data_IF_682966606358
#
_entry.id   IF_682966606358
#
_cell.length_a   1.000
_cell.length_b   1.000
_cell.length_c   1.000
_cell.angle_alpha   90.00
_cell.angle_beta   90.00
_cell.angle_gamma   90.00
#
_symmetry.space_group_name_H-M   'P 1'
#
loop_
_entity.id
_entity.type
_entity.pdbx_description
1 polymer ?
#
# COMPACT_ATOMS: atom_id res chain seq x y z
N UNK A 1 -16.63 -19.08 6.56
CA UNK A 1 -15.77 -19.06 5.25
C UNK A 1 -15.57 -17.19 4.27
N UNK A 2 -16.00 -16.61 5.05
CA UNK A 2 -16.02 -15.03 4.56
C UNK A 2 -15.19 -14.21 5.04
N UNK A 3 -14.24 -14.74 6.08
CA UNK A 3 -13.62 -13.73 6.93
C UNK A 3 -12.42 -14.11 5.56
N UNK A 4 -12.13 -15.40 5.64
CA UNK A 4 -10.50 -16.30 5.08
C UNK A 4 -10.28 -15.82 3.63
N UNK A 5 -11.20 -15.33 2.80
CA UNK A 5 -10.98 -14.80 1.28
C UNK A 5 -10.55 -12.85 1.46
N UNK A 6 -11.32 -12.59 2.48
CA UNK A 6 -11.39 -10.85 2.49
C UNK A 6 -9.83 -10.77 3.25
N UNK A 7 -9.33 -11.55 4.21
CA UNK A 7 -7.89 -11.20 4.80
C UNK A 7 -6.85 -11.72 3.66
N UNK A 8 -7.25 -12.74 2.37
CA UNK A 8 -6.39 -13.31 1.95
C UNK A 8 -6.04 -12.19 0.68
N UNK A 9 -7.31 -11.98 0.13
CA UNK A 9 -7.58 -11.12 -0.84
C UNK A 9 -7.23 -9.34 -0.68
N UNK A 10 -6.91 -9.31 0.86
CA UNK A 10 -6.85 -7.55 1.14
C UNK A 10 -5.26 -7.32 1.79
N UNK A 11 -5.00 -8.91 2.24
CA UNK A 11 -3.73 -8.73 3.50
C UNK A 11 -2.76 -9.45 2.63
N UNK A 12 -3.10 -10.39 1.78
CA UNK A 12 -2.37 -11.08 1.00
C UNK A 12 -1.72 -12.23 2.01
N UNK A 13 -2.62 -12.62 3.67
CA UNK A 13 -2.00 -13.52 4.72
C UNK A 13 -3.00 -14.54 4.74
N UNK A 14 -2.70 -15.41 5.42
CA UNK A 14 -3.24 -16.55 5.62
C UNK A 14 -4.33 -16.38 6.75
N UNK A 15 -5.55 -16.81 6.86
CA UNK A 15 -6.84 -17.03 7.92
C UNK A 15 -5.74 -16.76 9.32
N UNK A 16 -6.13 -15.73 10.05
CA UNK A 16 -5.68 -15.93 11.36
C UNK A 16 -6.03 -17.23 12.22
N UNK A 17 -5.33 -18.39 12.09
CA UNK A 17 -5.60 -19.80 13.56
C UNK A 17 -4.97 -19.19 15.21
N UNK A 18 -5.79 -19.41 15.96
CA UNK A 18 -5.99 -19.22 16.81
C UNK A 18 -5.27 -20.13 17.64
N UNK A 19 -3.62 -19.58 17.40
CA UNK A 19 -2.51 -20.17 18.27
C UNK A 19 -1.36 -20.12 18.69
N UNK A 20 -1.62 -18.30 18.89
CA UNK A 20 -0.95 -17.46 19.82
C UNK A 20 0.57 -16.85 18.70
N UNK A 21 0.44 -16.72 17.44
CA UNK A 21 1.47 -16.18 17.09
C UNK A 21 1.15 -14.46 16.25
N UNK A 22 2.13 -14.26 16.01
CA UNK A 22 2.18 -13.04 15.43
C UNK A 22 1.17 -12.92 13.72
N UNK A 23 -0.08 -12.03 14.10
CA UNK A 23 -0.66 -11.90 12.49
C UNK A 23 0.33 -11.70 10.94
N UNK A 24 0.59 -13.15 10.53
CA UNK A 24 0.92 -12.71 9.32
C UNK A 24 0.28 -11.83 8.07
N UNK A 25 0.63 -11.40 7.72
CA UNK A 25 0.04 -10.20 6.52
C UNK A 25 1.14 -9.84 5.24
N UNK A 26 0.91 -9.95 3.96
CA UNK A 26 2.15 -9.11 3.33
C UNK A 26 1.50 -7.62 2.79
N UNK A 27 0.54 -7.57 3.53
CA UNK A 27 0.20 -5.93 3.06
C UNK A 27 -1.03 -5.30 4.33
N UNK A 28 -0.25 -4.26 5.05
CA UNK A 28 -1.48 -3.61 5.89
C UNK A 28 -1.81 -2.10 5.01
N UNK A 29 -3.24 -1.56 5.12
CA UNK A 29 -3.61 -0.51 4.70
C UNK A 29 -4.04 0.56 5.80
N UNK A 30 -4.11 2.18 5.80
CA UNK A 30 -4.05 3.23 6.39
C UNK A 30 -5.08 4.04 5.57
N UNK A 31 -5.39 4.57 5.94
CA UNK A 31 -6.15 5.98 5.42
C UNK A 31 -5.60 7.06 5.51
N UNK A 32 -4.51 7.83 4.77
CA UNK A 32 -3.55 9.07 4.94
C UNK A 32 -4.57 10.57 5.38
N UNK A 33 -5.63 10.40 4.93
CA UNK A 33 -7.07 11.91 5.43
C UNK A 33 -7.42 12.02 6.66
N UNK A 34 -8.38 10.25 6.75
CA UNK A 34 -8.94 10.02 8.53
C UNK A 34 -7.58 9.89 9.08
N UNK A 35 -6.26 9.66 8.82
CA UNK A 35 -5.21 9.11 9.56
C UNK A 35 -5.14 7.40 10.78
N UNK A 36 -6.22 6.71 10.14
CA UNK A 36 -6.28 5.45 10.37
C UNK A 36 -6.18 4.57 10.01
N UNK A 37 -5.95 3.45 10.67
CA UNK A 37 -6.06 2.21 9.67
C UNK A 37 -7.45 1.40 9.46
N UNK A 38 -6.99 1.34 7.94
CA UNK A 38 -8.35 0.85 6.99
C UNK A 38 -7.86 1.34 5.74
N UNK A 39 -8.56 0.70 4.53
CA UNK A 39 -8.99 1.79 3.78
C UNK A 39 -9.98 3.18 3.72
N UNK A 40 -9.36 3.61 2.50
CA UNK A 40 -10.37 4.62 2.64
C UNK A 40 -11.73 4.66 2.34
N UNK A 41 -12.74 5.50 2.22
CA UNK A 41 -13.95 5.40 1.88
C UNK A 41 -13.83 5.58 0.13
N UNK A 42 -14.85 4.14 -0.39
CA UNK A 42 -14.75 4.11 -1.72
C UNK A 42 -13.60 3.57 -2.43
N UNK A 43 -12.69 2.91 -1.16
CA UNK A 43 -11.03 2.29 -2.21
C UNK A 43 -11.60 0.84 -1.56
N UNK A 44 -11.08 -0.17 -2.85
CA UNK A 44 -10.94 -1.22 -2.88
C UNK A 44 -9.48 -1.80 -2.53
N UNK A 45 -9.11 -2.63 -2.15
CA UNK A 45 -7.82 -3.42 -2.45
C UNK A 45 -8.03 -4.85 -2.67
N UNK A 46 -7.37 -5.54 -3.63
CA UNK A 46 -7.48 -6.95 -4.20
C UNK A 46 -5.96 -7.46 -4.02
N UNK A 47 -5.32 -7.84 -3.64
CA UNK A 47 -3.96 -8.98 -3.79
C UNK A 47 -4.50 -9.86 -4.75
N UNK A 48 -3.39 -9.72 -6.04
CA UNK A 48 -4.28 -10.91 -7.02
C UNK A 48 -2.98 -12.08 -7.39
N UNK A 49 -1.82 -11.90 -6.16
CA UNK A 49 -0.77 -12.91 -6.15
C UNK A 49 0.23 -12.62 -5.56
N UNK A 50 1.26 -13.59 -4.29
CA UNK A 50 1.78 -13.70 -3.51
C UNK A 50 3.09 -14.50 -4.29
N UNK A 51 4.27 -13.76 -4.43
CA UNK A 51 5.62 -14.59 -4.98
C UNK A 51 6.22 -14.61 -3.46
N UNK A 52 7.96 -15.26 -3.57
CA UNK A 52 8.58 -15.18 -2.25
C UNK A 52 8.67 -13.54 -2.01
N UNK A 53 9.64 -12.83 -3.23
CA UNK A 53 9.60 -11.79 -2.85
C UNK A 53 8.92 -10.61 -3.67
N UNK A 54 7.74 -10.63 -4.06
CA UNK A 54 6.50 -10.00 -4.44
C UNK A 54 5.15 -9.92 -4.05
N UNK A 55 4.24 -9.13 -4.39
CA UNK A 55 3.23 -9.09 -3.55
C UNK A 55 2.41 -8.29 -4.99
N UNK A 56 1.67 -8.57 -5.19
CA UNK A 56 0.52 -7.89 -6.60
C UNK A 56 -0.70 -8.16 -6.34
N UNK A 57 -0.91 -6.48 -5.88
CA UNK A 57 -2.19 -5.72 -5.46
C UNK A 57 -2.75 -4.63 -6.25
N UNK A 58 -3.95 -4.54 -6.51
CA UNK A 58 -4.60 -3.90 -7.21
C UNK A 58 -5.90 -2.66 -6.27
N UNK A 59 -5.69 -1.45 -6.35
CA UNK A 59 -6.57 -0.48 -5.60
C UNK A 59 -6.98 -0.08 -6.74
N UNK A 60 -7.90 0.15 -6.49
CA UNK A 60 -9.40 1.17 -7.12
C UNK A 60 -9.91 1.88 -6.31
N UNK A 61 -10.14 3.32 -7.17
CA UNK A 61 -11.11 4.26 -6.25
C UNK A 61 -12.23 4.12 -7.23
N UNK A 62 -13.07 3.72 -6.43
CA UNK A 62 -14.21 4.04 -6.91
C UNK A 62 -15.29 5.37 -6.83
N UNK A 63 -14.57 6.18 -6.28
CA UNK A 63 -15.31 7.61 -6.30
C UNK A 63 -15.45 8.26 -7.79
N UNK A 64 -16.32 9.14 -8.05
CA UNK A 64 -16.59 9.18 -9.74
C UNK A 64 -15.80 10.72 -9.38
N UNK A 65 -15.75 11.42 -8.41
CA UNK A 65 -14.74 13.05 -8.45
C UNK A 65 -13.86 12.72 -6.88
N UNK A 66 -13.73 12.28 -6.20
CA UNK A 66 -12.90 12.45 -5.20
C UNK A 66 -11.38 11.44 -5.16
N UNK A 67 -10.38 12.16 -5.25
CA UNK A 67 -9.16 11.75 -4.93
C UNK A 67 -8.99 11.17 -3.65
N UNK A 68 -8.18 9.88 -3.43
CA UNK A 68 -8.10 9.25 -2.38
C UNK A 68 -6.83 9.13 -2.31
N UNK A 69 -6.49 9.13 -0.69
CA UNK A 69 -5.02 8.82 -0.41
C UNK A 69 -4.87 7.63 0.47
N UNK A 70 -3.98 6.91 0.11
CA UNK A 70 -3.74 5.46 0.91
C UNK A 70 -2.48 4.88 1.13
N UNK A 71 -2.21 4.43 2.19
CA UNK A 71 -0.63 4.10 2.68
C UNK A 71 -1.14 2.90 2.94
N UNK A 72 0.24 2.11 2.60
CA UNK A 72 -0.04 0.51 1.90
C UNK A 72 1.66 -0.05 2.96
N UNK A 73 1.36 -0.43 3.74
CA UNK A 73 2.34 -0.96 4.90
C UNK A 73 2.60 -2.63 4.43
N UNK A 74 3.95 -2.83 4.26
CA UNK A 74 4.34 -3.83 3.88
C UNK A 74 4.71 -5.17 5.37
N UNK A 75 4.01 -5.73 5.55
CA UNK A 75 3.76 -6.74 6.45
C UNK A 75 2.64 -5.98 7.50
N UNK A 76 2.69 -7.19 8.66
CA UNK A 76 1.14 -6.44 9.80
C UNK A 76 1.82 -5.29 10.41
N UNK A 77 3.00 -5.40 10.82
CA UNK A 77 3.96 -4.68 11.75
C UNK A 77 4.83 -4.18 11.19
N UNK A 78 4.98 -3.71 9.94
CA UNK A 78 6.29 -2.62 9.42
C UNK A 78 7.47 -3.79 9.38
N UNK A 79 7.49 -4.91 9.32
CA UNK A 79 8.52 -5.97 9.46
C UNK A 79 9.19 -6.17 8.63
N UNK A 80 8.37 -6.36 6.98
CA UNK A 80 8.82 -5.81 5.78
C UNK A 80 9.08 -4.61 5.02
N UNK A 81 10.21 -5.02 4.22
CA UNK A 81 10.67 -3.60 3.57
C UNK A 81 10.01 -3.50 2.22
N UNK A 82 9.13 -2.70 1.51
CA UNK A 82 9.37 -2.49 0.64
C UNK A 82 10.37 -1.78 -0.33
N UNK A 83 11.31 -2.40 -1.12
CA UNK A 83 12.28 -2.22 -2.12
C UNK A 83 12.09 -1.73 -3.14
N UNK A 84 11.20 -1.81 -3.85
CA UNK A 84 10.80 -1.24 -5.38
C UNK A 84 9.31 -1.38 -5.51
N UNK A 85 8.69 -0.11 -6.24
CA UNK A 85 6.86 -0.89 -6.35
C UNK A 85 7.06 -0.84 -8.12
N UNK A 86 6.46 -1.62 -8.97
CA UNK A 86 6.03 -1.43 -10.69
C UNK A 86 4.43 -0.89 -10.13
N UNK A 87 4.33 -0.20 -11.26
CA UNK A 87 2.81 0.26 -11.20
C UNK A 87 2.37 0.24 -12.86
N UNK A 88 1.01 0.43 -13.39
CA UNK A 88 0.00 0.61 -14.08
C UNK A 88 0.05 2.17 -14.50
N UNK A 89 0.55 2.74 -15.20
CA UNK A 89 0.26 4.34 -15.39
C UNK A 89 -0.47 4.36 -16.86
N UNK A 90 -1.55 5.34 -17.21
CA UNK A 90 -2.10 5.79 -18.42
C UNK A 90 -1.72 6.78 -18.18
N UNK A 91 -1.37 7.68 -19.36
CA UNK A 91 -1.37 9.45 -20.05
C UNK A 91 -2.40 9.54 -20.82
N UNK A 92 -3.68 8.53 -20.98
CA UNK A 92 -4.98 9.49 -21.35
C UNK A 92 -5.82 9.42 -20.32
N UNK A 93 -5.74 11.03 -19.99
CA UNK A 93 -6.94 11.37 -19.01
C UNK A 93 -8.17 11.29 -20.14
N UNK A 94 -8.08 10.89 -21.36
CA UNK A 94 -9.49 11.57 -22.00
C UNK A 94 -10.58 9.92 -22.61
N UNK A 95 -9.97 9.36 -21.63
CA UNK A 95 -10.74 8.08 -21.04
C UNK A 95 -12.19 8.03 -20.58
N UNK A 96 -13.21 9.11 -20.62
CA UNK A 96 -14.21 8.47 -19.63
C UNK A 96 -15.34 7.73 -20.01
N UNK A 97 -15.33 6.38 -21.19
CA UNK A 97 -16.24 5.46 -21.16
C UNK A 97 -17.49 5.87 -21.76
N UNK A 98 -17.62 7.34 -22.30
CA UNK A 98 -19.31 7.78 -23.30
C UNK A 98 -19.94 6.57 -23.99
N UNK A 99 -20.91 6.22 -24.10
CA UNK A 99 -21.44 4.76 -24.55
C UNK A 99 -21.94 4.77 -26.13
N UNK A 100 -21.30 6.18 -26.62
CA UNK A 100 -21.49 6.44 -27.84
C UNK A 100 -20.62 6.99 -29.02
N UNK A 101 -19.45 6.89 -28.64
CA UNK A 101 -18.40 7.40 -29.30
C UNK A 101 -17.55 5.71 -30.10
N UNK A 102 -17.72 5.90 -31.24
CA UNK A 102 -17.50 4.47 -32.19
C UNK A 102 -16.10 4.74 -32.32
N UNK A 103 -15.03 6.06 -32.07
CA UNK A 103 -13.77 6.17 -32.03
C UNK A 103 -12.41 5.69 -31.23
N UNK A 104 -13.12 5.32 -29.85
CA UNK A 104 -12.17 4.95 -28.75
C UNK A 104 -11.46 3.80 -28.84
N UNK A 105 -10.28 3.76 -28.74
CA UNK A 105 -8.95 2.95 -28.81
C UNK A 105 -8.58 2.60 -27.20
N UNK A 106 -8.31 1.22 -27.12
CA UNK A 106 -8.05 1.20 -25.68
C UNK A 106 -6.91 2.04 -25.31
N UNK A 107 -6.85 2.89 -23.56
CA UNK A 107 -5.94 3.28 -23.39
C UNK A 107 -4.52 2.56 -23.80
N UNK A 108 -3.35 3.30 -23.61
CA UNK A 108 -2.26 2.83 -23.90
C UNK A 108 -1.73 2.73 -22.04
N UNK A 109 -1.63 1.77 -21.55
CA UNK A 109 -1.19 1.07 -19.98
C UNK A 109 -0.16 1.07 -20.54
N UNK A 110 0.95 2.06 -19.68
CA UNK A 110 2.44 1.45 -19.63
C UNK A 110 2.49 1.25 -17.99
N UNK A 111 4.11 0.38 -17.59
CA UNK A 111 4.37 0.24 -16.69
C UNK A 111 5.61 1.24 -15.88
N UNK A 112 5.42 1.98 -15.19
CA UNK A 112 7.47 2.39 -14.53
C UNK A 112 7.37 1.66 -13.38
N UNK A 113 8.37 2.11 -13.06
CA UNK A 113 9.26 1.34 -11.50
C UNK A 113 9.80 2.57 -10.60
N UNK A 114 9.63 2.31 -9.46
CA UNK A 114 10.08 3.34 -8.60
C UNK A 114 11.30 2.38 -7.56
N UNK A 115 12.12 2.78 -7.32
CA UNK A 115 12.88 2.58 -6.58
C UNK A 115 12.34 2.70 -5.03
N UNK A 116 12.38 2.18 -3.73
CA UNK A 116 11.82 2.90 -2.61
C UNK A 116 12.11 2.34 -1.53
N UNK A 117 12.98 2.51 -0.39
CA UNK A 117 13.73 1.65 0.58
C UNK A 117 12.94 1.84 2.06
N UNK A 118 11.32 1.15 2.29
CA UNK A 118 10.74 1.72 2.70
C UNK A 118 9.81 0.64 3.35
N UNK A 119 9.40 0.59 4.51
CA UNK A 119 7.95 -0.49 5.26
C UNK A 119 6.63 0.27 4.73
N UNK A 120 6.65 1.52 4.55
CA UNK A 120 5.28 2.45 4.13
C UNK A 120 5.86 3.42 2.46
N UNK A 121 4.29 2.64 1.62
CA UNK A 121 4.63 3.47 0.25
C UNK A 121 2.88 4.35 0.45
N UNK A 122 2.90 5.47 -0.16
CA UNK A 122 1.49 6.08 -0.03
C UNK A 122 1.50 6.37 -1.63
N UNK A 123 0.12 6.17 -1.71
CA UNK A 123 -0.42 6.31 -2.92
C UNK A 123 -1.57 7.08 -3.62
N UNK A 124 -1.16 7.67 -4.13
CA UNK A 124 -2.98 9.14 -4.91
C UNK A 124 -3.25 8.30 -5.51
N UNK A 125 -4.72 7.99 -5.56
CA UNK A 125 -5.59 7.78 -6.66
C UNK A 125 -6.56 8.19 -6.78
N UNK A 126 -6.19 8.59 -8.36
CA UNK A 126 -7.13 9.30 -8.44
C UNK A 126 -9.08 9.14 -9.17
N UNK A 127 -9.81 9.99 -9.09
CA UNK A 127 -10.92 9.70 -9.33
C UNK A 127 -11.53 8.85 -10.23
N UNK A 128 -12.51 7.32 -10.12
CA UNK A 128 -12.43 6.22 -11.22
C UNK A 128 -11.40 5.77 -11.44
N UNK A 129 -10.02 5.38 -11.01
CA UNK A 129 -9.23 4.59 -11.49
C UNK A 129 -8.78 3.34 -10.87
N UNK A 130 -8.65 2.55 -11.35
CA UNK A 130 -7.28 1.63 -11.25
C UNK A 130 -5.95 1.29 -11.18
N UNK A 131 -5.22 1.03 -10.28
CA UNK A 131 -3.66 0.96 -10.33
C UNK A 131 -3.34 -0.95 -9.57
N UNK A 132 -2.97 -1.03 -10.73
CA UNK A 132 -2.12 -2.54 -10.11
C UNK A 132 -0.72 -2.05 -9.95
N UNK A 133 -0.09 -2.61 -8.67
CA UNK A 133 1.14 -2.19 -8.37
C UNK A 133 1.52 -4.10 -7.79
N UNK A 134 2.47 -4.17 -8.73
CA UNK A 134 4.25 -5.42 -8.00
C UNK A 134 4.48 -4.53 -6.89
N UNK A 135 4.81 -4.88 -5.68
CA UNK A 135 5.61 -4.65 -4.56
C UNK A 135 6.59 -5.51 -4.67
N UNK A 136 8.21 -5.27 -4.57
CA UNK A 136 8.78 -5.86 -4.14
C UNK A 136 9.13 -5.41 -2.89
N UNK A 137 9.34 -7.25 -2.03
CA UNK A 137 9.27 -6.99 -0.75
C UNK A 137 10.96 -7.85 -0.54
N UNK A 138 11.49 -6.96 0.37
CA UNK A 138 12.46 -7.84 1.42
C UNK A 138 11.64 -8.04 2.70
N UNK A 139 11.40 -9.58 3.05
CA UNK A 139 10.77 -10.30 4.07
C UNK A 139 11.90 -9.78 5.46
N UNK A 140 10.77 -9.11 6.72
CA UNK A 140 11.27 -9.38 7.91
C UNK A 140 13.03 -8.88 8.30
N UNK A 141 12.77 -7.84 6.87
CA UNK A 141 14.37 -6.98 7.05
C UNK A 141 14.08 -5.96 8.33
N UNK A 142 13.13 -5.61 9.01
CA UNK A 142 12.59 -4.68 10.10
C UNK A 142 12.26 -5.49 11.34
N UNK A 143 12.48 -4.85 12.60
CA UNK A 143 12.14 -5.13 14.31
C UNK A 143 10.61 -5.14 14.07
N UNK A 144 9.67 -6.09 14.39
CA UNK A 144 8.14 -5.79 14.16
C UNK A 144 7.94 -4.76 15.19
N UNK A 145 6.85 -3.64 14.93
CA UNK A 145 6.68 -2.91 15.74
C UNK A 145 4.88 -2.31 15.24
N UNK A 146 4.02 -1.89 16.55
CA UNK A 146 2.86 -1.52 16.52
C UNK A 146 2.61 0.31 15.92
N UNK A 147 4.24 0.84 15.49
CA UNK A 147 4.32 2.07 14.96
C UNK A 147 3.30 2.35 13.70
N UNK A 148 2.90 3.28 13.21
CA UNK A 148 1.46 3.67 12.56
C UNK A 148 2.47 4.57 11.72
N UNK A 149 2.48 4.92 10.69
CA UNK A 149 2.91 5.66 9.67
C UNK A 149 2.66 6.99 9.71
N UNK A 150 1.25 6.92 10.78
CA UNK A 150 1.36 8.76 11.27
C UNK A 150 2.10 8.83 12.50
N UNK A 151 2.74 7.85 13.39
CA UNK A 151 3.66 8.07 14.92
C UNK A 151 4.80 8.88 14.26
N UNK A 152 4.81 9.79 14.71
CA UNK A 152 5.52 10.85 14.33
C UNK A 152 6.78 10.41 15.07
N UNK A 153 8.53 10.22 14.48
CA UNK A 153 9.38 9.83 15.16
C UNK A 153 9.99 10.77 16.67
N UNK A 154 9.41 10.23 17.89
CA UNK A 154 9.77 10.68 19.53
C UNK A 154 10.69 10.87 18.85
N UNK A 155 11.22 12.71 19.67
CA UNK A 155 12.74 12.59 18.47
C UNK A 155 13.79 12.27 19.46
N UNK A 156 14.69 11.73 18.37
CA UNK A 156 15.99 11.39 19.41
C UNK A 156 16.34 12.70 19.88
N UNK A 157 16.90 12.27 21.35
CA UNK A 157 17.10 13.46 22.18
C UNK A 157 19.06 13.56 21.37
N UNK A 158 18.74 15.16 21.16
CA UNK A 158 20.59 15.56 21.23
C UNK A 158 21.71 14.93 22.18
N UNK A 159 22.45 15.20 21.26
CA UNK A 159 23.88 14.18 22.17
C UNK A 159 23.85 15.45 22.90
N UNK A 160 23.83 14.74 24.52
CA UNK A 160 24.11 16.09 25.38
C UNK A 160 25.68 16.49 24.80
N UNK A 161 26.08 18.19 24.84
CA UNK A 161 27.15 18.65 24.64
C UNK A 161 27.96 18.21 26.22
N UNK A 162 28.96 17.28 26.32
CA UNK A 162 29.97 16.78 27.34
C UNK A 162 30.83 18.55 27.07
N UNK A 163 30.13 19.32 28.23
CA UNK A 163 31.03 20.41 29.11
C UNK A 163 32.19 20.21 29.78
N UNK A 164 33.32 19.94 28.90
CA UNK A 164 34.82 20.04 29.04
C UNK A 164 35.51 21.28 29.46
N UNK A 165 35.56 21.76 30.51
CA UNK A 165 36.12 22.67 30.44
C UNK A 165 37.60 22.64 31.10
N UNK A 166 38.52 23.19 30.21
CA UNK A 166 39.93 24.13 30.97
C UNK A 166 39.93 25.30 30.85
#
# INVERSE_FOLDING_TARGET
>A
MATEALVQLTWGGPQVLYNGGLQQARLRYHDAEARRAGLPPEVAALVTSIDPEATTVELVNLSPEAERTVIVQAGAFAEHTITAVRYTTCEDDSWIGDMYDYGHTEPVVTEEELSCDSPFLTVRLPASTRIKLVLRLDLRANTPSYRTPFDTDAGEPAPGTEESTV
#
